data_IF_746058315536
#
_entry.id   IF_746058315536
#
_cell.length_a   1.000
_cell.length_b   1.000
_cell.length_c   1.000
_cell.angle_alpha   90.00
_cell.angle_beta   90.00
_cell.angle_gamma   90.00
#
_symmetry.space_group_name_H-M   'P 1'
#
loop_
_entity.id
_entity.type
_entity.pdbx_description
1 polymer ?
#
# COMPACT_ATOMS: atom_id res chain seq x y z
N UNK A 1 17.02 37.55 8.07
CA UNK A 1 17.03 36.02 8.38
C UNK A 1 15.12 35.71 8.84
N UNK A 2 14.83 35.19 8.04
CA UNK A 2 13.63 34.86 8.08
C UNK A 2 13.77 33.16 9.57
N UNK A 3 13.10 33.33 10.02
CA UNK A 3 13.41 31.90 10.84
C UNK A 3 13.00 30.64 9.77
N UNK A 4 14.00 29.68 9.40
CA UNK A 4 13.73 28.32 8.40
C UNK A 4 12.25 27.44 9.22
N UNK A 5 11.51 27.69 8.70
CA UNK A 5 10.57 26.79 8.77
C UNK A 5 10.50 25.67 9.16
N UNK A 6 10.47 25.33 10.87
CA UNK A 6 10.73 24.10 11.38
C UNK A 6 9.95 23.35 10.66
N UNK A 7 10.20 22.33 9.88
CA UNK A 7 9.14 21.16 9.02
C UNK A 7 8.31 20.59 10.22
N UNK A 8 7.34 20.69 10.15
CA UNK A 8 6.35 19.95 11.11
C UNK A 8 7.18 18.20 11.22
N UNK A 9 6.81 18.15 12.47
CA UNK A 9 7.65 16.75 12.53
C UNK A 9 6.81 15.32 12.61
N UNK A 10 7.00 14.02 11.73
CA UNK A 10 6.45 12.98 11.77
C UNK A 10 6.12 12.40 13.24
N UNK A 11 4.78 12.20 13.75
CA UNK A 11 4.10 11.81 14.98
C UNK A 11 5.11 10.41 15.02
N UNK A 12 5.89 10.52 16.31
CA UNK A 12 6.47 8.70 16.68
C UNK A 12 5.81 7.42 16.52
N UNK A 13 4.13 7.84 16.42
CA UNK A 13 4.10 6.30 15.82
C UNK A 13 3.87 6.27 14.43
N UNK A 14 3.55 7.36 13.73
CA UNK A 14 4.00 7.39 12.23
C UNK A 14 5.57 6.73 12.11
N UNK A 15 6.26 7.53 12.58
CA UNK A 15 7.65 6.98 12.43
C UNK A 15 8.21 5.93 12.67
N UNK A 16 7.49 5.08 13.94
CA UNK A 16 7.23 3.50 13.82
C UNK A 16 7.06 2.30 12.78
N UNK A 17 5.90 3.19 12.10
CA UNK A 17 5.13 2.32 11.21
C UNK A 17 6.53 2.04 10.30
N UNK A 18 7.09 3.72 9.49
CA UNK A 18 7.90 3.77 8.38
C UNK A 18 9.22 2.90 8.97
N UNK A 19 10.04 2.99 10.41
CA UNK A 19 10.73 2.45 10.48
C UNK A 19 10.97 0.88 10.42
N UNK A 20 9.52 0.62 11.00
CA UNK A 20 9.58 -0.84 11.04
C UNK A 20 9.20 -1.48 9.35
N UNK A 21 8.62 -0.38 8.45
CA UNK A 21 8.29 -1.13 6.94
C UNK A 21 9.28 -1.11 5.99
N UNK A 22 10.28 0.38 6.19
CA UNK A 22 11.42 0.43 5.24
C UNK A 22 12.63 0.44 5.55
N UNK A 23 12.70 0.27 7.41
CA UNK A 23 14.06 0.74 7.89
C UNK A 23 14.11 2.09 7.70
N UNK A 24 15.37 2.26 8.89
CA UNK A 24 16.03 3.89 8.62
C UNK A 24 16.78 4.05 8.13
N UNK A 25 17.39 5.70 7.34
CA UNK A 25 18.00 6.12 6.38
C UNK A 25 19.09 5.29 6.55
N UNK A 26 20.04 5.06 6.83
CA UNK A 26 21.25 4.40 7.88
C UNK A 26 21.53 2.40 7.84
N UNK A 27 20.06 1.97 7.45
CA UNK A 27 19.80 0.71 7.84
C UNK A 27 20.26 -0.04 6.50
N UNK A 28 20.59 -1.10 6.52
CA UNK A 28 21.14 -1.89 5.25
C UNK A 28 19.77 -2.64 4.03
N UNK A 29 18.63 -2.16 4.92
CA UNK A 29 16.98 -2.18 4.15
C UNK A 29 16.69 -0.93 3.63
N UNK A 30 17.45 0.18 3.87
CA UNK A 30 16.61 1.14 3.66
C UNK A 30 16.89 1.09 1.99
N UNK A 31 15.56 1.84 1.39
CA UNK A 31 15.66 1.42 -0.28
C UNK A 31 16.19 0.56 -0.93
N UNK A 32 15.47 -0.57 -0.55
CA UNK A 32 15.80 -1.87 -1.31
C UNK A 32 14.46 -2.72 -0.98
N UNK A 33 14.47 -3.59 -1.70
CA UNK A 33 12.93 -4.73 -1.52
C UNK A 33 13.14 -5.69 -0.16
N UNK A 34 11.80 -5.70 0.63
CA UNK A 34 12.23 -6.54 1.68
C UNK A 34 11.14 -7.60 1.62
N UNK A 35 11.80 -8.67 2.38
CA UNK A 35 10.86 -10.21 2.36
C UNK A 35 9.86 -9.90 2.78
N UNK A 36 9.31 -8.91 3.97
CA UNK A 36 8.28 -9.08 4.94
C UNK A 36 7.24 -8.19 3.67
N UNK A 37 7.66 -7.78 2.65
CA UNK A 37 6.75 -6.94 1.71
C UNK A 37 5.42 -8.07 1.26
N UNK A 38 6.47 -8.77 0.49
CA UNK A 38 5.76 -9.65 -0.57
C UNK A 38 5.51 -11.17 0.20
N UNK A 39 6.72 -11.76 0.69
CA UNK A 39 6.57 -12.91 1.43
C UNK A 39 5.52 -13.42 2.47
N UNK A 40 4.38 -13.99 2.30
CA UNK A 40 3.83 -14.60 3.42
C UNK A 40 4.65 -15.47 4.19
N UNK A 41 4.81 -15.35 5.89
CA UNK A 41 5.22 -15.34 7.11
C UNK A 41 4.23 -15.48 8.18
N UNK A 42 3.73 -16.11 8.85
CA UNK A 42 2.77 -16.46 10.02
C UNK A 42 3.50 -15.82 11.16
N UNK A 43 4.82 -15.82 11.22
CA UNK A 43 5.62 -15.32 12.19
C UNK A 43 5.65 -13.43 12.00
N UNK A 44 5.67 -13.54 11.19
CA UNK A 44 5.67 -11.63 10.39
C UNK A 44 4.49 -11.35 10.75
N UNK A 45 3.33 -11.88 10.04
CA UNK A 45 2.37 -11.35 10.40
C UNK A 45 1.74 -11.29 11.96
N UNK A 46 2.18 -12.37 13.03
CA UNK A 46 1.84 -12.37 14.59
C UNK A 46 3.22 -11.02 15.22
N UNK A 47 3.73 -10.88 14.12
CA UNK A 47 5.11 -9.61 14.84
C UNK A 47 4.08 -8.28 14.27
N UNK A 48 3.51 -8.31 13.14
CA UNK A 48 2.98 -7.04 12.61
C UNK A 48 1.68 -6.83 13.84
N UNK A 49 0.66 -7.68 13.83
CA UNK A 49 -0.25 -8.00 14.67
C UNK A 49 0.16 -7.34 15.91
N UNK A 50 1.35 -7.76 16.71
CA UNK A 50 1.29 -7.64 17.91
C UNK A 50 1.73 -6.37 18.20
N UNK A 51 2.32 -5.65 16.40
CA UNK A 51 3.18 -4.04 17.45
C UNK A 51 2.17 -3.26 16.73
N UNK A 52 1.61 -3.61 15.81
CA UNK A 52 0.31 -2.58 15.16
C UNK A 52 -1.04 -2.49 15.32
N UNK A 53 -1.38 -3.70 16.02
CA UNK A 53 -3.37 -3.64 16.26
C UNK A 53 -3.90 -2.14 16.54
N UNK A 54 -3.15 -2.27 17.58
CA UNK A 54 -3.49 -0.98 18.25
C UNK A 54 -3.85 0.78 17.38
N UNK A 55 -2.67 0.51 16.90
CA UNK A 55 -2.61 2.26 15.70
C UNK A 55 -3.48 1.65 14.83
N UNK A 56 -3.90 0.67 14.32
CA UNK A 56 -4.64 0.51 13.05
C UNK A 56 -5.98 0.39 13.60
N UNK A 57 -6.45 0.53 15.20
CA UNK A 57 -7.62 0.47 15.16
C UNK A 57 -7.89 1.84 15.64
N UNK A 58 -7.06 2.76 16.33
CA UNK A 58 -6.69 3.90 15.92
C UNK A 58 -6.74 5.17 15.25
N UNK A 59 -6.59 4.72 13.84
CA UNK A 59 -6.51 4.85 12.61
C UNK A 59 -7.78 5.04 12.22
N UNK A 60 -8.79 3.79 12.16
CA UNK A 60 -9.84 3.43 11.98
C UNK A 60 -10.35 3.97 12.22
N UNK A 61 -10.95 4.06 13.88
CA UNK A 61 -11.64 4.97 14.44
C UNK A 61 -11.74 6.98 13.94
N UNK A 62 -10.60 6.98 13.26
CA UNK A 62 -10.62 8.14 12.83
C UNK A 62 -9.80 9.30 13.46
N UNK A 63 -9.08 8.88 14.38
CA UNK A 63 -7.98 9.67 14.88
C UNK A 63 -6.58 9.30 13.74
N UNK A 64 -5.24 9.79 14.66
CA UNK A 64 -3.99 10.05 13.87
C UNK A 64 -4.45 10.91 12.33
N UNK A 65 -5.57 11.91 12.63
CA UNK A 65 -5.48 12.69 11.51
C UNK A 65 -4.09 13.82 11.11
N UNK A 66 -3.31 14.16 12.34
CA UNK A 66 -2.31 14.50 12.51
C UNK A 66 -0.87 13.95 11.53
N UNK A 67 -1.04 12.65 11.49
CA UNK A 67 -0.19 12.13 10.58
C UNK A 67 -0.37 12.45 9.19
N UNK A 68 -1.58 13.31 9.26
CA UNK A 68 -1.58 13.89 7.56
C UNK A 68 -0.85 15.24 7.24
N UNK A 69 -0.59 15.41 8.45
CA UNK A 69 0.41 16.65 7.96
C UNK A 69 1.95 16.49 7.27
N UNK A 70 2.18 16.00 6.87
CA UNK A 70 3.39 15.49 6.11
C UNK A 70 3.23 14.56 5.13
N UNK A 71 4.11 14.67 3.84
CA UNK A 71 3.94 13.38 3.27
C UNK A 71 4.35 11.93 3.88
N UNK A 72 5.33 11.63 4.48
CA UNK A 72 5.72 10.80 5.39
C UNK A 72 4.80 9.95 6.39
N UNK A 73 4.14 11.06 7.02
CA UNK A 73 2.86 11.07 8.07
C UNK A 73 1.77 9.82 7.29
N UNK A 74 1.19 10.22 5.62
CA UNK A 74 0.46 10.32 5.13
C UNK A 74 0.93 8.83 4.82
N UNK A 75 2.13 8.30 4.00
CA UNK A 75 2.84 6.68 3.89
C UNK A 75 2.72 6.55 5.09
N UNK A 76 2.92 6.79 6.19
CA UNK A 76 2.69 5.38 7.26
C UNK A 76 1.03 5.26 7.59
N UNK A 77 0.27 5.99 7.22
CA UNK A 77 -1.10 6.14 7.51
C UNK A 77 -1.47 4.99 6.27
N UNK A 78 -0.94 5.11 5.02
CA UNK A 78 -1.42 3.99 3.85
C UNK A 78 -0.87 2.83 4.52
N UNK A 79 0.37 2.94 4.65
CA UNK A 79 1.19 1.29 5.18
C UNK A 79 0.22 0.85 6.21
N UNK A 80 -0.19 1.34 7.06
CA UNK A 80 -1.06 0.52 7.95
C UNK A 80 -2.68 0.16 7.82
N UNK A 81 -3.47 1.32 6.64
CA UNK A 81 -4.15 1.31 6.07
C UNK A 81 -4.82 0.14 5.36
N UNK A 82 -3.35 -0.38 4.87
CA UNK A 82 -3.74 -1.02 3.14
C UNK A 82 -2.59 -2.50 3.17
N UNK A 83 -1.43 -2.07 3.76
CA UNK A 83 -0.72 -2.88 4.13
C UNK A 83 -0.61 -3.76 5.30
N UNK A 84 -0.53 -3.48 6.48
CA UNK A 84 -0.64 -3.84 7.62
C UNK A 84 -1.56 -4.74 7.74
N UNK A 85 -3.05 -4.16 7.25
CA UNK A 85 -4.75 -4.58 7.57
C UNK A 85 -4.01 -6.18 6.79
N UNK A 86 -3.65 -6.21 5.38
CA UNK A 86 -3.18 -7.51 5.11
C UNK A 86 -2.68 -8.54 5.57
N UNK A 87 -1.58 -7.89 6.21
CA UNK A 87 -0.89 -8.99 7.29
C UNK A 87 -1.62 -9.67 8.83
N UNK A 88 -2.05 -8.77 9.08
CA UNK A 88 -2.83 -8.79 10.57
C UNK A 88 -3.74 -10.05 10.64
N UNK A 89 -4.69 -9.45 9.09
CA UNK A 89 -6.13 -10.54 9.31
C UNK A 89 -5.64 -11.12 7.98
N UNK A 90 -5.37 -11.34 7.41
CA UNK A 90 -4.98 -12.43 6.38
C UNK A 90 -6.28 -13.39 6.26
N UNK A 91 -6.75 -13.65 5.47
CA UNK A 91 -7.77 -14.39 4.77
C UNK A 91 -9.24 -14.33 5.45
N UNK A 92 -9.33 -12.81 6.38
CA UNK A 92 -10.52 -12.10 7.50
C UNK A 92 -10.98 -11.07 6.41
N UNK A 93 -12.33 -10.67 6.22
CA UNK A 93 -12.54 -9.76 5.99
C UNK A 93 -11.86 -8.21 6.32
N UNK A 94 -11.75 -8.30 7.46
CA UNK A 94 -10.78 -7.22 8.04
C UNK A 94 -9.48 -6.53 7.52
N UNK A 95 -9.24 -7.75 6.74
CA UNK A 95 -7.81 -7.40 5.41
C UNK A 95 -7.88 -6.38 4.89
N UNK A 96 -9.00 -6.10 4.25
CA UNK A 96 -9.70 -5.37 3.45
C UNK A 96 -10.64 -3.70 3.63
N UNK A 97 -11.10 -4.06 5.37
CA UNK A 97 -11.84 -2.76 5.87
C UNK A 97 -11.27 -1.60 5.86
N UNK A 98 -10.63 -1.23 5.78
CA UNK A 98 -9.80 0.20 5.85
C UNK A 98 -9.48 0.22 4.30
N UNK A 99 -9.31 -0.19 2.79
CA UNK A 99 -8.55 0.06 1.83
C UNK A 99 -9.37 1.27 1.40
N UNK A 100 -10.43 1.61 1.73
CA UNK A 100 -11.33 3.20 1.19
C UNK A 100 -10.67 4.44 1.91
N UNK A 101 -9.89 4.02 3.09
CA UNK A 101 -9.09 5.14 3.83
C UNK A 101 -7.97 5.28 3.43
N UNK A 102 -7.29 4.22 2.85
CA UNK A 102 -5.82 4.28 1.99
C UNK A 102 -6.18 5.01 0.78
N UNK A 103 -7.14 4.80 -0.05
CA UNK A 103 -7.33 5.24 -1.65
C UNK A 103 -7.74 6.35 -1.48
N UNK A 104 -8.40 6.85 -0.29
CA UNK A 104 -8.32 8.55 -0.12
C UNK A 104 -7.51 9.50 0.37
N UNK A 105 -6.64 8.42 1.03
CA UNK A 105 -5.39 9.08 1.52
C UNK A 105 -4.03 9.15 0.16
N UNK A 106 -4.06 8.36 -0.41
CA UNK A 106 -3.45 8.30 -1.75
C UNK A 106 -4.03 9.30 -3.14
N UNK A 107 -5.36 9.35 -2.97
CA UNK A 107 -5.75 10.51 -3.81
C UNK A 107 -5.44 11.74 -3.56
N UNK A 108 -5.43 12.14 -2.00
CA UNK A 108 -5.35 13.56 -1.40
C UNK A 108 -3.67 13.79 -1.95
N UNK A 109 -3.01 12.95 -1.15
CA UNK A 109 -1.55 12.57 -1.82
C UNK A 109 -1.15 13.27 -3.66
N UNK A 110 -1.37 12.34 -4.25
CA UNK A 110 -1.36 12.23 -5.54
C UNK A 110 -2.11 13.63 -5.81
N UNK A 111 -3.20 14.02 -5.81
CA UNK A 111 -3.63 15.36 -6.24
C UNK A 111 -2.89 16.54 -5.38
N UNK A 112 -2.36 16.62 -4.58
CA UNK A 112 -1.45 17.67 -3.91
C UNK A 112 0.22 17.86 -4.40
N UNK A 113 0.40 16.60 -5.09
CA UNK A 113 1.61 15.94 -5.43
C UNK A 113 2.87 15.56 -4.68
N UNK A 114 2.58 15.61 -3.44
CA UNK A 114 3.25 15.48 -2.33
C UNK A 114 3.90 14.19 -2.21
N UNK A 115 3.15 13.03 -3.15
CA UNK A 115 4.60 11.25 -2.60
C UNK A 115 5.47 11.90 -3.53
N UNK A 116 5.73 12.97 -4.42
CA UNK A 116 7.16 13.28 -4.97
C UNK A 116 8.15 13.68 -3.82
N UNK A 117 7.62 14.19 -2.98
CA UNK A 117 8.22 14.75 -1.45
C UNK A 117 9.02 13.33 -0.49
N UNK A 118 8.51 11.96 -1.17
CA UNK A 118 8.75 11.01 -0.17
C UNK A 118 9.85 10.59 -0.24
N UNK A 119 10.78 10.14 0.64
CA UNK A 119 12.54 9.87 0.52
C UNK A 119 12.96 9.11 -0.62
N UNK A 120 11.87 7.91 -0.92
CA UNK A 120 12.71 6.83 -1.94
C UNK A 120 11.46 6.33 -2.77
N UNK A 121 11.63 5.96 -3.48
CA UNK A 121 10.76 5.26 -4.89
C UNK A 121 9.45 4.09 -4.28
N UNK A 122 10.16 3.27 -3.65
CA UNK A 122 9.63 2.31 -2.87
C UNK A 122 8.66 3.18 -1.65
N UNK A 123 9.17 4.17 -0.78
CA UNK A 123 7.43 4.90 -0.32
C UNK A 123 6.60 5.49 -1.49
N UNK A 124 6.74 5.81 -2.47
CA UNK A 124 6.27 6.10 -3.21
C UNK A 124 5.64 5.19 -4.14
N UNK A 125 5.70 4.00 -4.70
CA UNK A 125 4.82 2.44 -4.62
C UNK A 125 3.97 2.32 -3.77
N UNK A 126 4.36 2.22 -2.45
CA UNK A 126 3.30 1.99 -1.47
C UNK A 126 2.15 2.96 -1.37
N UNK A 127 2.43 3.92 -1.70
CA UNK A 127 1.49 5.15 -1.54
C UNK A 127 0.39 5.30 -3.00
N UNK A 128 0.89 4.47 -3.80
CA UNK A 128 0.13 3.87 -5.16
C UNK A 128 -0.61 2.69 -5.17
N UNK A 129 -0.03 1.49 -4.52
CA UNK A 129 -0.90 0.36 -3.80
C UNK A 129 -2.42 0.58 -3.63
N UNK A 130 -2.88 1.63 -2.88
CA UNK A 130 -4.32 1.78 -2.75
C UNK A 130 -5.04 1.60 -4.11
N UNK A 131 -4.88 2.58 -4.76
CA UNK A 131 -5.20 2.37 -6.63
C UNK A 131 -5.31 1.16 -7.45
N UNK A 132 -4.04 0.16 -7.04
CA UNK A 132 -3.80 -0.96 -7.19
C UNK A 132 -4.93 -1.95 -6.52
N UNK A 133 -5.06 -1.60 -5.51
CA UNK A 133 -6.07 -2.51 -4.56
C UNK A 133 -7.63 -2.59 -4.91
N UNK A 134 -7.86 -1.00 -5.51
CA UNK A 134 -9.11 -0.86 -5.53
C UNK A 134 -9.94 -1.28 -6.74
N UNK A 135 -11.33 -1.78 -7.04
CA UNK A 135 -11.97 -3.08 -7.38
C UNK A 135 -12.95 -1.78 -8.41
N UNK A 136 -12.12 -0.72 -9.27
CA UNK A 136 -12.71 -0.31 -10.14
C UNK A 136 -11.75 0.44 -11.51
N UNK A 137 -12.03 0.36 -12.47
CA UNK A 137 -11.19 0.51 -13.86
C UNK A 137 -10.42 1.80 -13.80
N UNK A 138 -11.18 3.12 -13.41
CA UNK A 138 -10.69 4.28 -13.16
C UNK A 138 -9.00 4.34 -11.95
N UNK A 139 -9.28 3.54 -11.25
CA UNK A 139 -8.14 3.58 -9.99
C UNK A 139 -7.33 2.78 -10.63
N UNK A 140 -7.71 2.04 -11.65
CA UNK A 140 -6.37 0.90 -11.82
C UNK A 140 -5.72 1.60 -13.17
N UNK A 141 -6.55 2.58 -14.29
CA UNK A 141 -5.82 3.61 -14.94
C UNK A 141 -4.82 4.37 -14.36
N UNK A 142 -5.18 5.03 -12.95
CA UNK A 142 -4.24 5.90 -12.48
C UNK A 142 -3.33 4.95 -11.44
N UNK A 143 -3.19 3.85 -11.37
CA UNK A 143 -2.33 3.25 -10.90
C UNK A 143 -1.22 3.16 -12.05
N UNK A 144 -1.55 2.00 -13.18
CA UNK A 144 -0.80 2.31 -14.21
C UNK A 144 0.11 3.70 -14.67
N UNK A 145 -0.98 5.00 -14.94
CA UNK A 145 0.02 5.68 -14.59
C UNK A 145 0.56 6.58 -13.72
N UNK A 146 0.66 6.20 -12.47
CA UNK A 146 1.70 6.69 -11.72
C UNK A 146 2.85 5.67 -11.68
N UNK A 147 2.85 3.86 -11.74
CA UNK A 147 3.37 3.17 -11.47
C UNK A 147 5.05 3.71 -12.75
N UNK A 148 3.90 3.96 -14.29
CA UNK A 148 4.79 4.29 -15.25
C UNK A 148 5.73 5.42 -14.98
N UNK A 149 4.83 6.21 -14.40
CA UNK A 149 5.45 7.52 -13.63
C UNK A 149 6.82 7.79 -13.08
N UNK A 150 6.92 6.18 -11.88
CA UNK A 150 7.48 6.26 -10.88
C UNK A 150 8.74 5.35 -11.66
N UNK A 151 8.46 4.65 -12.78
CA UNK A 151 9.83 3.96 -13.33
C UNK A 151 10.10 4.38 -14.05
N UNK A 152 9.81 5.32 -14.94
CA UNK A 152 10.60 6.71 -15.66
C UNK A 152 11.20 7.60 -14.62
N UNK A 153 10.57 8.08 -13.63
CA UNK A 153 11.55 8.79 -12.67
C UNK A 153 12.59 8.54 -11.75
N UNK A 154 12.88 7.08 -11.63
CA UNK A 154 13.49 6.50 -11.15
C UNK A 154 15.11 5.71 -11.99
N UNK A 155 16.24 5.39 -11.76
CA UNK A 155 16.87 4.56 -12.19
C UNK A 155 16.54 3.09 -12.64
N UNK A 156 16.74 2.12 -13.83
CA UNK A 156 16.22 1.17 -14.25
C UNK A 156 16.85 0.24 -13.04
N UNK A 157 17.76 0.30 -12.51
CA UNK A 157 18.10 -0.51 -11.52
C UNK A 157 17.41 -0.72 -9.85
N UNK A 158 16.72 0.00 -10.02
CA UNK A 158 15.69 0.73 -8.61
C UNK A 158 14.33 -0.71 -9.03
N UNK A 159 14.45 -1.89 -10.17
CA UNK A 159 13.14 -2.55 -9.36
C UNK A 159 12.11 -1.86 -10.24
N UNK A 160 12.03 -0.69 -10.57
CA UNK A 160 10.57 -0.29 -10.40
C UNK A 160 9.55 -0.60 -11.96
N UNK A 161 9.84 -1.41 -12.43
CA UNK A 161 9.91 -1.91 -13.77
C UNK A 161 9.19 -2.94 -13.79
N UNK A 162 9.32 -3.51 -12.85
CA UNK A 162 8.65 -5.05 -12.21
C UNK A 162 7.47 -4.34 -10.99
N UNK A 163 7.67 -2.79 -10.85
CA UNK A 163 6.38 -2.94 -9.86
C UNK A 163 5.06 -2.57 -11.02
N UNK A 164 5.75 -1.92 -12.04
CA UNK A 164 4.85 -1.29 -13.11
C UNK A 164 4.16 -3.14 -13.94
N UNK A 165 4.97 -3.94 -13.99
CA UNK A 165 4.52 -5.17 -14.29
C UNK A 165 2.84 -5.69 -13.16
N UNK A 166 3.41 -5.64 -12.10
CA UNK A 166 2.44 -5.99 -11.07
C UNK A 166 1.05 -5.54 -10.85
N UNK A 167 1.05 -4.23 -11.12
CA UNK A 167 -0.11 -3.17 -11.71
C UNK A 167 -0.51 -3.92 -12.72
N UNK A 168 -0.01 -4.04 -13.93
CA UNK A 168 -0.86 -4.18 -15.34
C UNK A 168 -1.34 -5.30 -14.76
N UNK A 169 -1.23 -6.53 -14.12
CA UNK A 169 -1.63 -7.43 -13.87
C UNK A 169 -2.96 -7.23 -13.05
N UNK A 170 -2.89 -6.80 -11.73
CA UNK A 170 -4.00 -5.77 -11.22
C UNK A 170 -4.96 -5.61 -12.04
N UNK A 171 -4.18 -4.48 -12.93
CA UNK A 171 -5.79 -4.09 -13.79
C UNK A 171 -6.24 -5.28 -14.80
N UNK A 172 -5.57 -5.83 -15.75
CA UNK A 172 -5.80 -6.99 -16.23
C UNK A 172 -7.07 -7.92 -15.73
N UNK A 173 -6.79 -8.55 -14.42
CA UNK A 173 -7.87 -8.47 -13.77
C UNK A 173 -9.60 -7.76 -13.66
N UNK A 174 -9.13 -6.63 -13.31
CA UNK A 174 -10.20 -6.00 -13.18
C UNK A 174 -11.06 -5.59 -14.28
N UNK A 175 -10.28 -5.34 -15.41
CA UNK A 175 -10.87 -5.39 -16.64
C UNK A 175 -11.33 -6.18 -17.10
N UNK A 176 -10.83 -7.96 -16.51
CA UNK A 176 -12.14 -8.74 -17.35
C UNK A 176 -12.55 -9.27 -16.24
N UNK A 177 -13.13 -9.07 -14.79
CA UNK A 177 -13.88 -9.88 -13.57
C UNK A 177 -14.73 -8.42 -13.20
N UNK A 178 -14.36 -6.86 -13.07
CA UNK A 178 -14.63 -6.21 -12.88
C UNK A 178 -14.34 -5.97 -11.25
N UNK A 179 -13.81 -6.95 -10.40
CA UNK A 179 -13.60 -7.00 -9.59
C UNK A 179 -12.15 -8.50 -8.81
N UNK A 180 -11.72 -8.75 -8.06
CA UNK A 180 -10.87 -9.61 -7.37
C UNK A 180 -11.62 -10.35 -7.31
N UNK A 181 -11.38 -11.47 -8.10
CA UNK A 181 -12.09 -13.21 -7.78
C UNK A 181 -11.33 -13.83 -6.78
N UNK A 182 -10.27 -13.21 -5.76
CA UNK A 182 -9.61 -14.11 -4.68
C UNK A 182 -10.27 -13.52 -4.08
N UNK A 183 -11.25 -12.20 -3.59
CA UNK A 183 -11.22 -11.66 -2.67
C UNK A 183 -12.84 -13.05 -2.07
N UNK A 184 -13.73 -12.96 -3.34
CA UNK A 184 -14.51 -13.83 -3.15
C UNK A 184 -15.58 -14.14 -2.15
N UNK A 185 -14.07 -15.32 -1.59
CA UNK A 185 -14.82 -16.03 -0.52
C UNK A 185 -14.70 -15.31 0.90
N UNK A 186 -13.42 -14.57 0.83
CA UNK A 186 -13.42 -13.88 2.10
C UNK A 186 -14.68 -12.50 2.21
N UNK A 187 -14.98 -12.25 1.03
CA UNK A 187 -15.98 -11.17 1.38
C UNK A 187 -17.52 -11.57 0.81
N UNK A 188 -17.64 -13.32 1.15
CA UNK A 188 -18.88 -14.10 1.02
C UNK A 188 -20.00 -13.34 -0.30
N UNK A 189 -19.05 -13.13 -1.57
CA UNK A 189 -19.67 -13.19 -2.73
C UNK A 189 -19.55 -14.28 -3.82
N UNK A 190 -20.32 -15.11 -4.49
CA UNK A 190 -20.16 -15.96 -5.00
C UNK A 190 -19.74 -15.83 -6.66
N UNK A 191 -18.77 -16.52 -6.38
CA UNK A 191 -18.02 -16.55 -8.06
C UNK A 191 -18.28 -17.37 -9.10
N UNK A 192 -18.31 -16.65 -10.25
CA UNK A 192 -18.80 -17.15 -11.58
C UNK A 192 -17.95 -18.57 -12.18
N UNK A 193 -18.55 -19.19 -13.09
CA UNK A 193 -17.66 -20.46 -13.16
C UNK A 193 -16.47 -19.72 -14.18
N UNK A 194 -16.35 -18.71 -14.62
CA UNK A 194 -15.01 -17.96 -15.10
C UNK A 194 -14.16 -17.40 -13.91
N UNK A 195 -14.54 -17.05 -13.26
CA UNK A 195 -14.12 -16.77 -11.86
C UNK A 195 -13.35 -17.87 -11.03
N UNK A 196 -14.13 -18.92 -11.01
CA UNK A 196 -13.58 -20.15 -10.58
C UNK A 196 -12.00 -21.09 -11.13
N UNK A 197 -12.21 -21.32 -12.38
CA UNK A 197 -11.31 -21.32 -13.43
C UNK A 197 -10.25 -20.53 -13.61
N UNK A 198 -10.23 -19.35 -13.42
CA UNK A 198 -9.17 -18.38 -13.00
C UNK A 198 -8.66 -18.23 -11.82
N UNK A 199 -9.08 -18.63 -10.45
CA UNK A 199 -8.76 -19.24 -9.11
C UNK A 199 -7.88 -20.34 -9.25
N UNK A 200 -7.65 -21.14 -10.27
CA UNK A 200 -7.00 -22.58 -10.68
C UNK A 200 -5.75 -21.99 -11.45
N UNK A 201 -5.45 -21.17 -11.61
CA UNK A 201 -4.17 -20.67 -12.33
C UNK A 201 -3.26 -19.99 -12.03
N UNK A 202 -1.73 -20.52 -12.27
CA UNK A 202 -0.93 -19.49 -11.11
C UNK A 202 -1.26 -18.19 -11.16
N UNK A 203 -1.23 -17.00 -10.25
CA UNK A 203 -1.01 -15.89 -10.25
C UNK A 203 -2.42 -15.50 -10.31
N UNK A 204 -3.24 -16.51 -9.71
CA UNK A 204 -4.21 -15.76 -9.72
C UNK A 204 -4.88 -15.19 -8.34
N UNK A 205 -4.51 -14.72 -7.52
CA UNK A 205 -3.93 -14.59 -6.28
C UNK A 205 -2.59 -13.33 -6.40
N UNK A 206 -2.73 -12.23 -5.67
CA UNK A 206 -1.17 -10.87 -5.56
C UNK A 206 -1.87 -10.42 -3.99
#
# INVERSE_FOLDING_TARGET
MCPADAATPVPAAAQAVLDFWFGTPDSPEWNRVRPLWFTKSDATDALIRARFLATWQQVRAGACEDWRATPEGICAYIIVTDQLSRNMFRGQPESFATDALALRAAREMVAHGTDRALPTPYHRQFCYMPFEHDESLVSQDEAIRLFTQLRDETDAAAGMGEVLHWARLHRDVIVRFGRYPHRNAILGRSSTLEEQAFLEQPGSSF
#
